data_IF_223840453659
#
_entry.id   IF_223840453659
#
_cell.length_a   1.000
_cell.length_b   1.000
_cell.length_c   1.000
_cell.angle_alpha   90.00
_cell.angle_beta   90.00
_cell.angle_gamma   90.00
#
_symmetry.space_group_name_H-M   'P 1'
#
loop_
_entity.id
_entity.type
_entity.pdbx_description
1 polymer ?
#
# COMPACT_ATOMS: atom_id res chain seq x y z
N UNK A 1 7.97 -8.06 -34.73
CA UNK A 1 7.94 -9.58 -34.35
C UNK A 1 6.95 -9.05 -33.26
N UNK A 2 5.47 -8.85 -33.22
CA UNK A 2 4.61 -8.61 -32.17
C UNK A 2 3.78 -10.20 -31.61
N UNK A 3 4.75 -10.08 -30.56
CA UNK A 3 3.90 -11.01 -29.21
C UNK A 3 2.64 -10.96 -28.88
N UNK A 4 1.40 -11.54 -29.30
CA UNK A 4 0.40 -12.17 -29.14
C UNK A 4 0.57 -12.57 -27.49
N UNK A 5 -0.19 -11.92 -26.06
CA UNK A 5 -0.05 -12.20 -25.42
C UNK A 5 -2.34 -12.86 -25.19
N UNK A 6 -2.08 -14.24 -25.44
CA UNK A 6 -3.32 -15.01 -25.26
C UNK A 6 -3.39 -15.01 -23.74
N UNK A 7 -4.69 -14.35 -22.72
CA UNK A 7 -5.09 -14.97 -22.00
C UNK A 7 -6.59 -15.66 -21.88
N UNK A 8 -6.45 -16.97 -21.37
CA UNK A 8 -7.36 -17.92 -21.01
C UNK A 8 -8.30 -17.51 -19.97
N UNK A 9 -9.17 -17.05 -20.02
CA UNK A 9 -9.93 -17.24 -18.82
C UNK A 9 -11.11 -18.15 -18.76
N UNK A 10 -10.43 -19.67 -17.60
CA UNK A 10 -11.15 -20.34 -17.43
C UNK A 10 -12.41 -20.42 -16.34
N UNK A 11 -13.60 -19.68 -17.04
CA UNK A 11 -14.84 -20.15 -15.99
C UNK A 11 -15.33 -21.74 -15.94
N UNK A 12 -15.07 -22.54 -14.92
CA UNK A 12 -16.14 -24.14 -14.91
C UNK A 12 -17.13 -23.28 -13.87
N UNK A 13 -18.41 -23.45 -14.71
CA UNK A 13 -19.31 -23.57 -13.99
C UNK A 13 -19.26 -25.04 -14.11
N UNK A 14 -19.84 -25.44 -12.81
CA UNK A 14 -20.18 -27.19 -12.73
C UNK A 14 -21.64 -27.09 -11.47
N UNK A 15 -22.41 -27.26 -12.45
CA UNK A 15 -23.96 -27.66 -11.26
C UNK A 15 -23.94 -28.88 -11.26
N UNK A 16 -25.09 -29.36 -9.85
CA UNK A 16 -25.93 -29.98 -9.81
C UNK A 16 -25.77 -31.34 -9.13
N UNK A 17 -26.32 -31.31 -8.34
CA UNK A 17 -27.23 -32.86 -7.41
C UNK A 17 -26.69 -33.67 -6.52
N UNK A 18 -26.39 -33.84 -5.30
CA UNK A 18 -27.33 -34.95 -4.43
C UNK A 18 -27.79 -34.57 -3.35
N UNK A 19 -29.07 -34.50 -2.66
CA UNK A 19 -29.81 -34.12 -1.41
C UNK A 19 -29.84 -35.74 -0.36
N UNK A 20 -29.07 -35.50 0.11
CA UNK A 20 -29.30 -37.02 0.88
C UNK A 20 -29.87 -36.39 2.17
N UNK A 21 -30.68 -37.31 3.05
CA UNK A 21 -30.73 -37.06 4.40
C UNK A 21 -30.12 -37.97 5.44
N UNK A 22 -28.76 -37.19 5.80
CA UNK A 22 -28.42 -37.49 6.59
C UNK A 22 -29.20 -37.17 7.99
N UNK A 23 -29.03 -38.66 8.76
CA UNK A 23 -29.64 -38.67 10.19
C UNK A 23 -28.65 -37.62 11.31
N UNK A 24 -29.52 -37.08 12.09
CA UNK A 24 -29.55 -36.55 13.25
C UNK A 24 -28.69 -37.41 14.18
N UNK A 25 -27.22 -37.12 14.46
CA UNK A 25 -26.50 -37.91 15.43
C UNK A 25 -26.00 -36.82 16.16
N UNK A 26 -26.29 -36.33 17.75
CA UNK A 26 -25.83 -35.38 18.53
C UNK A 26 -24.46 -36.37 18.64
N UNK A 27 -23.41 -35.69 18.42
CA UNK A 27 -21.52 -35.76 18.66
C UNK A 27 -21.55 -34.38 19.30
N UNK A 28 -21.99 -34.55 20.68
CA UNK A 28 -20.95 -33.21 21.36
C UNK A 28 -19.60 -33.18 20.94
N UNK A 29 -19.62 -31.63 19.84
CA UNK A 29 -18.17 -31.91 19.24
C UNK A 29 -17.93 -30.11 20.01
N UNK A 30 -17.12 -30.14 21.17
CA UNK A 30 -16.09 -28.77 21.57
C UNK A 30 -16.21 -27.89 20.15
N UNK A 31 -16.95 -27.13 19.99
CA UNK A 31 -16.75 -26.09 18.86
C UNK A 31 -15.40 -25.03 19.51
N UNK A 32 -14.06 -25.31 19.48
CA UNK A 32 -12.59 -24.93 19.48
C UNK A 32 -13.39 -23.58 18.14
N UNK A 33 -14.02 -22.79 18.50
CA UNK A 33 -14.02 -21.53 17.28
C UNK A 33 -12.50 -21.01 17.73
N UNK A 34 -11.36 -21.16 16.60
CA UNK A 34 -10.71 -20.36 16.53
C UNK A 34 -10.59 -19.12 15.74
N UNK A 35 -11.26 -18.45 16.50
CA UNK A 35 -11.41 -17.17 16.06
C UNK A 35 -10.16 -16.42 15.52
N UNK A 36 -9.87 -16.90 14.44
CA UNK A 36 -9.17 -15.97 13.65
C UNK A 36 -9.23 -14.49 13.90
N UNK A 37 -9.36 -13.78 14.69
CA UNK A 37 -9.44 -12.55 15.13
C UNK A 37 -8.28 -11.64 13.95
N UNK A 38 -8.63 -10.94 13.09
CA UNK A 38 -7.88 -9.77 12.14
C UNK A 38 -7.58 -9.24 13.11
N UNK A 39 -6.48 -9.43 13.69
CA UNK A 39 -5.79 -8.13 14.52
C UNK A 39 -5.88 -6.72 13.60
N UNK A 40 -6.85 -6.11 13.68
CA UNK A 40 -6.58 -4.82 12.95
C UNK A 40 -5.29 -3.90 13.59
N UNK A 41 -4.82 -3.34 12.19
CA UNK A 41 -3.41 -2.86 12.69
C UNK A 41 -3.09 -1.71 13.68
N UNK A 42 -4.00 -1.13 13.81
CA UNK A 42 -3.97 -0.59 15.62
C UNK A 42 -3.53 -0.94 17.00
N UNK A 43 -4.05 -2.14 16.50
CA UNK A 43 -4.08 -3.32 18.15
C UNK A 43 -2.63 -3.42 18.08
N UNK A 44 -1.87 -3.49 16.63
CA UNK A 44 -0.37 -4.07 16.89
C UNK A 44 0.73 -2.97 17.75
N UNK A 45 0.24 -1.81 17.59
CA UNK A 45 0.57 -0.28 17.80
C UNK A 45 0.62 -0.15 19.19
N UNK A 46 -0.23 -0.39 19.77
CA UNK A 46 -0.51 -0.58 21.38
C UNK A 46 0.05 -1.36 22.43
N UNK A 47 0.85 -2.22 21.66
CA UNK A 47 1.22 -3.89 22.77
C UNK A 47 2.50 -2.93 23.48
N UNK A 48 3.28 -3.52 24.52
CA UNK A 48 4.29 -3.12 25.34
C UNK A 48 5.67 -4.02 24.51
N UNK A 49 6.57 -3.24 24.68
CA UNK A 49 8.02 -3.89 23.47
C UNK A 49 8.18 -5.23 23.88
N UNK A 50 7.79 -5.72 24.91
CA UNK A 50 7.98 -7.46 25.86
C UNK A 50 7.26 -8.19 24.59
N UNK A 51 5.80 -7.74 24.98
CA UNK A 51 4.86 -8.34 23.79
C UNK A 51 5.24 -8.66 22.48
N UNK A 52 5.88 -7.29 21.55
CA UNK A 52 5.83 -6.72 20.60
C UNK A 52 7.39 -7.86 20.14
N UNK A 53 8.22 -8.19 21.10
CA UNK A 53 9.13 -9.37 20.87
C UNK A 53 9.01 -10.81 21.15
N UNK A 54 7.54 -11.17 21.98
CA UNK A 54 7.65 -12.22 22.05
C UNK A 54 6.59 -12.85 20.51
N UNK A 55 5.85 -12.05 19.83
CA UNK A 55 4.92 -12.01 18.53
C UNK A 55 5.85 -11.64 17.62
N UNK A 56 7.40 -10.88 17.33
CA UNK A 56 8.25 -11.39 16.21
C UNK A 56 8.84 -12.62 16.52
N UNK A 57 9.16 -13.69 17.58
CA UNK A 57 9.56 -14.68 18.14
C UNK A 57 8.83 -15.60 16.55
N UNK A 58 7.46 -15.64 17.36
CA UNK A 58 6.36 -16.50 16.99
C UNK A 58 6.24 -16.14 15.26
N UNK A 59 6.18 -15.09 14.92
CA UNK A 59 5.90 -14.67 13.54
C UNK A 59 7.30 -15.14 12.78
N UNK A 60 8.45 -15.18 13.56
CA UNK A 60 9.74 -15.82 12.90
C UNK A 60 10.75 -16.70 13.61
N UNK A 61 10.13 -18.08 13.76
CA UNK A 61 10.53 -19.02 14.67
C UNK A 61 11.68 -19.21 13.72
N UNK A 62 12.73 -19.01 13.37
CA UNK A 62 13.80 -19.41 12.89
C UNK A 62 14.85 -19.35 13.92
N UNK A 63 15.16 -20.22 14.73
CA UNK A 63 16.31 -20.65 15.43
C UNK A 63 17.58 -20.72 14.71
N UNK A 64 18.71 -19.48 15.28
CA UNK A 64 19.89 -19.77 14.93
C UNK A 64 20.93 -21.03 15.42
N UNK A 65 21.52 -21.68 14.23
CA UNK A 65 22.71 -22.21 14.84
C UNK A 65 23.44 -22.08 15.44
N UNK A 66 23.91 -22.98 16.63
CA UNK A 66 25.01 -22.09 17.34
C UNK A 66 26.76 -21.31 16.63
N UNK A 67 26.47 -22.01 15.15
CA UNK A 67 27.47 -20.71 14.48
C UNK A 67 26.86 -19.56 13.87
N UNK A 68 25.63 -19.85 13.96
CA UNK A 68 24.92 -18.48 13.38
C UNK A 68 25.09 -17.37 14.43
N UNK A 69 24.66 -17.36 15.43
CA UNK A 69 24.43 -17.05 17.05
C UNK A 69 25.96 -16.42 17.19
N UNK A 70 27.44 -17.42 17.08
CA UNK A 70 28.36 -17.25 17.29
C UNK A 70 28.60 -15.86 16.33
N UNK A 71 28.45 -15.75 15.02
CA UNK A 71 28.71 -14.98 13.98
C UNK A 71 27.99 -13.87 14.46
N UNK A 72 26.51 -13.70 14.91
CA UNK A 72 26.00 -12.64 14.68
C UNK A 72 25.98 -11.77 16.07
N UNK A 73 26.47 -12.48 17.12
CA UNK A 73 27.41 -11.61 18.17
C UNK A 73 28.22 -10.69 18.23
N UNK A 74 29.42 -11.27 17.10
CA UNK A 74 30.45 -10.77 16.72
C UNK A 74 30.48 -9.38 16.09
N UNK A 75 29.04 -9.51 14.99
CA UNK A 75 28.38 -8.29 14.34
C UNK A 75 27.46 -7.52 14.84
N UNK A 76 27.15 -7.60 16.34
CA UNK A 76 25.90 -6.83 16.55
C UNK A 76 26.46 -5.46 17.21
N UNK A 77 27.36 -5.05 17.38
CA UNK A 77 28.13 -3.30 17.90
C UNK A 77 27.42 -3.00 16.64
N UNK A 78 28.13 -3.41 15.39
CA UNK A 78 28.30 -2.55 14.19
C UNK A 78 26.69 -2.60 13.38
N UNK A 79 26.37 -3.59 13.66
CA UNK A 79 24.91 -3.90 13.14
C UNK A 79 23.92 -2.98 14.03
N UNK A 80 23.85 -2.66 15.08
CA UNK A 80 23.21 -1.79 16.27
C UNK A 80 23.30 -0.06 15.61
N UNK A 81 25.07 0.06 15.37
CA UNK A 81 25.00 1.28 14.70
C UNK A 81 24.85 1.46 13.64
N UNK A 82 24.91 0.80 12.93
CA UNK A 82 24.09 0.71 11.25
C UNK A 82 22.41 1.05 11.51
N UNK A 83 21.76 0.03 12.16
CA UNK A 83 19.97 0.02 12.65
C UNK A 83 19.83 1.73 12.88
N UNK A 84 20.42 2.17 14.29
CA UNK A 84 20.27 3.38 14.32
C UNK A 84 20.30 4.48 13.55
N UNK A 85 21.60 4.70 12.80
CA UNK A 85 21.49 5.31 11.46
C UNK A 85 20.39 5.13 10.10
N UNK A 86 19.82 4.05 10.20
CA UNK A 86 19.05 3.50 9.22
C UNK A 86 17.68 4.20 9.66
N UNK A 87 17.57 3.60 10.86
CA UNK A 87 15.89 3.97 11.55
C UNK A 87 16.11 5.53 11.31
N UNK A 88 16.44 6.56 11.72
CA UNK A 88 16.65 8.12 11.44
C UNK A 88 16.66 8.16 9.94
N UNK A 89 17.40 7.77 9.25
CA UNK A 89 17.22 8.25 7.49
C UNK A 89 16.01 7.45 6.96
N UNK A 90 15.52 6.68 7.44
CA UNK A 90 14.05 5.47 6.84
C UNK A 90 13.12 6.55 7.62
N UNK A 91 12.82 7.19 8.97
CA UNK A 91 11.58 7.76 9.46
C UNK A 91 11.56 9.02 8.30
N UNK A 92 12.81 9.85 8.14
CA UNK A 92 12.57 11.18 7.88
C UNK A 92 12.67 10.83 6.08
N UNK A 93 12.99 10.41 5.88
CA UNK A 93 12.69 9.80 4.17
C UNK A 93 11.16 9.10 4.12
N UNK A 94 10.73 8.37 4.84
CA UNK A 94 9.36 8.34 5.21
C UNK A 94 8.38 9.20 4.89
N UNK A 95 8.39 10.18 5.92
CA UNK A 95 7.61 11.35 6.26
C UNK A 95 7.86 12.24 5.08
N UNK A 96 8.71 12.25 4.48
CA UNK A 96 8.72 13.12 3.09
C UNK A 96 8.39 12.94 1.81
N UNK A 97 8.07 11.34 1.69
CA UNK A 97 7.47 10.63 0.59
C UNK A 97 5.45 10.38 1.33
N UNK A 98 5.48 10.57 2.52
CA UNK A 98 3.75 10.60 2.85
C UNK A 98 3.43 11.95 2.55
N UNK A 99 4.06 13.10 2.68
CA UNK A 99 3.63 14.08 3.13
C UNK A 99 3.59 15.09 0.77
N UNK A 100 4.32 14.16 0.60
CA UNK A 100 4.69 14.34 -0.97
C UNK A 100 3.12 13.68 -1.64
N UNK A 101 2.79 12.25 -1.39
CA UNK A 101 1.60 11.77 -1.62
C UNK A 101 0.47 12.15 -1.21
N UNK A 102 0.58 13.08 0.13
CA UNK A 102 -0.82 13.93 0.67
C UNK A 102 -1.07 15.06 -0.36
N UNK A 103 0.29 15.59 -0.59
CA UNK A 103 0.17 17.10 -1.63
C UNK A 103 -0.57 16.72 -2.74
N UNK A 104 0.20 15.79 -3.67
CA UNK A 104 -0.48 15.33 -5.06
C UNK A 104 -1.98 14.61 -5.03
N UNK A 105 -2.49 14.59 -4.03
CA UNK A 105 -4.00 14.29 -3.65
C UNK A 105 -4.67 15.58 -3.14
N UNK A 106 -4.13 15.87 -2.59
CA UNK A 106 -5.06 17.69 -2.48
C UNK A 106 -5.05 18.14 -3.37
N UNK A 107 -3.69 18.28 -4.55
CA UNK A 107 -3.94 18.85 -5.50
C UNK A 107 -4.56 18.14 -6.89
N UNK A 108 -4.94 17.10 -7.20
CA UNK A 108 -6.28 16.24 -7.44
C UNK A 108 -7.29 16.61 -7.24
N UNK A 109 -7.61 16.70 -6.04
CA UNK A 109 -9.26 17.31 -5.51
C UNK A 109 -9.32 18.63 -5.82
N UNK A 110 -8.32 19.36 -5.75
CA UNK A 110 -8.37 20.89 -6.64
C UNK A 110 -8.61 21.28 -7.76
N UNK A 111 -7.88 20.23 -9.13
CA UNK A 111 -8.47 19.88 -10.32
C UNK A 111 -9.71 19.26 -10.11
N UNK A 112 -9.85 18.22 -9.75
CA UNK A 112 -11.19 17.91 -9.61
C UNK A 112 -12.17 18.77 -9.29
N UNK A 113 -12.26 19.72 -8.35
CA UNK A 113 -12.92 20.63 -7.99
C UNK A 113 -12.99 21.60 -8.87
N UNK A 114 -12.36 21.87 -9.52
CA UNK A 114 -11.76 23.24 -10.75
C UNK A 114 -12.83 22.82 -12.07
N UNK A 115 -12.31 21.33 -12.43
CA UNK A 115 -13.16 20.76 -13.76
C UNK A 115 -14.92 20.89 -13.16
N UNK A 116 -14.99 20.48 -12.08
CA UNK A 116 -16.96 20.56 -12.14
C UNK A 116 -17.27 21.77 -11.87
N UNK A 117 -16.78 22.76 -11.53
CA UNK A 117 -17.29 23.89 -11.57
C UNK A 117 -16.69 25.14 -12.88
N UNK A 118 -16.00 24.31 -13.79
CA UNK A 118 -16.09 24.51 -15.14
C UNK A 118 -17.34 25.06 -15.70
N UNK A 119 -17.47 26.37 -16.44
CA UNK A 119 -18.49 26.59 -16.90
C UNK A 119 -18.77 27.02 -18.39
N UNK A 120 -17.95 26.06 -19.31
CA UNK A 120 -17.51 26.47 -20.73
C UNK A 120 -18.52 25.38 -21.21
N UNK A 121 -18.67 26.01 -22.12
CA UNK A 121 -19.99 24.81 -23.41
C UNK A 121 -19.63 23.26 -23.01
N UNK A 122 -18.48 22.42 -22.75
CA UNK A 122 -18.71 21.51 -22.75
C UNK A 122 -18.19 21.24 -21.34
N UNK A 123 -18.63 20.75 -20.42
CA UNK A 123 -18.15 20.71 -19.06
C UNK A 123 -17.54 18.91 -18.78
N UNK A 124 -16.41 18.93 -19.03
CA UNK A 124 -15.12 17.81 -18.74
C UNK A 124 -15.88 16.64 -17.44
N UNK A 125 -15.99 15.21 -18.79
CA UNK A 125 -16.40 14.15 -17.49
C UNK A 125 -15.35 13.92 -16.21
N UNK A 126 -15.28 14.38 -15.23
CA UNK A 126 -14.66 14.23 -14.09
C UNK A 126 -14.68 12.97 -13.35
N UNK A 127 -15.70 11.57 -13.88
CA UNK A 127 -16.43 11.02 -12.73
C UNK A 127 -14.96 9.59 -12.59
N UNK A 128 -14.29 9.53 -13.44
CA UNK A 128 -12.72 8.27 -13.68
C UNK A 128 -12.00 8.93 -12.82
N UNK A 129 -11.72 10.28 -12.66
CA UNK A 129 -10.90 11.18 -12.20
C UNK A 129 -11.03 11.09 -11.19
N UNK A 130 -12.14 11.39 -10.27
CA UNK A 130 -12.64 11.49 -8.58
C UNK A 130 -12.68 9.78 -7.85
N UNK A 131 -12.88 8.42 -9.34
CA UNK A 131 -12.82 7.38 -8.73
C UNK A 131 -11.22 7.24 -8.52
N UNK A 132 -10.43 7.70 -9.23
CA UNK A 132 -9.01 7.47 -9.06
C UNK A 132 -8.13 8.34 -7.80
N UNK A 133 -8.53 9.84 -7.39
CA UNK A 133 -8.29 10.13 -6.37
C UNK A 133 -8.82 9.42 -5.22
N UNK A 134 -10.00 8.98 -4.75
CA UNK A 134 -10.52 8.09 -4.05
C UNK A 134 -9.71 6.83 -3.89
N UNK A 135 -8.96 6.26 -4.45
CA UNK A 135 -8.21 4.83 -4.68
C UNK A 135 -6.93 5.36 -4.08
N UNK A 136 -6.57 6.68 -4.89
CA UNK A 136 -5.37 6.77 -3.94
C UNK A 136 -5.41 7.45 -2.39
N UNK A 137 -6.41 8.41 -2.28
CA UNK A 137 -6.39 8.53 -0.78
C UNK A 137 -6.12 7.15 -0.02
N UNK A 138 -7.05 6.20 -0.13
CA UNK A 138 -7.13 4.80 0.51
C UNK A 138 -5.40 4.57 0.22
N UNK A 139 -4.95 3.96 -0.71
CA UNK A 139 -3.28 4.22 -0.69
C UNK A 139 -2.61 4.38 -0.13
N UNK A 140 -2.71 5.95 -0.12
CA UNK A 140 -1.93 7.01 1.10
C UNK A 140 -2.37 6.36 2.37
N UNK A 141 -3.05 5.99 2.68
CA UNK A 141 -3.58 5.80 4.35
C UNK A 141 -2.99 4.05 4.73
N UNK A 142 -2.82 3.55 3.39
CA UNK A 142 -2.25 2.47 4.12
C UNK A 142 -0.20 2.20 4.05
N UNK A 143 -0.42 3.56 2.82
CA UNK A 143 1.44 3.80 2.87
C UNK A 143 1.41 4.25 4.63
N UNK A 144 1.02 5.48 4.71
CA UNK A 144 1.31 5.77 6.15
C UNK A 144 0.55 5.09 7.22
N UNK A 145 0.05 3.66 7.38
CA UNK A 145 0.19 2.79 8.76
C UNK A 145 1.09 1.30 8.24
N UNK A 146 1.48 1.86 7.12
CA UNK A 146 2.67 0.58 6.69
C UNK A 146 4.48 1.40 7.06
N UNK A 147 4.04 2.62 7.13
CA UNK A 147 4.98 3.42 7.27
C UNK A 147 5.44 3.77 9.09
N UNK A 148 4.19 3.34 9.78
CA UNK A 148 4.49 3.58 11.10
C UNK A 148 4.31 2.32 11.47
N UNK A 149 4.03 1.43 10.90
CA UNK A 149 4.16 0.06 11.73
C UNK A 149 5.80 -0.14 11.51
N UNK A 150 6.36 0.24 10.02
CA UNK A 150 7.71 -0.17 9.93
C UNK A 150 8.78 0.89 10.89
N UNK A 151 8.50 1.91 11.33
CA UNK A 151 9.21 3.13 12.17
C UNK A 151 9.25 2.05 13.58
N UNK A 152 7.91 1.68 13.64
CA UNK A 152 7.97 0.89 15.37
C UNK A 152 8.93 -0.16 15.28
N UNK A 153 8.77 -1.12 14.26
CA UNK A 153 9.63 -2.50 14.06
C UNK A 153 11.31 -1.71 14.21
N UNK A 154 11.42 -0.47 13.31
CA UNK A 154 12.69 0.05 13.11
C UNK A 154 13.08 0.81 14.95
N UNK A 155 12.46 0.85 15.64
CA UNK A 155 12.94 1.98 17.00
C UNK A 155 12.79 0.40 17.91
N UNK A 156 12.10 -0.60 17.41
CA UNK A 156 12.28 -1.67 18.39
C UNK A 156 13.69 -2.61 18.20
N UNK A 157 13.90 -2.75 17.18
CA UNK A 157 15.06 -3.71 16.60
C UNK A 157 16.29 -2.20 17.54
N UNK A 158 16.11 -1.53 17.32
CA UNK A 158 17.20 -0.11 17.92
C UNK A 158 17.60 -0.55 19.48
N UNK A 159 16.50 -0.92 19.75
CA UNK A 159 16.16 -1.05 21.58
C UNK A 159 16.67 -2.37 21.73
N UNK A 160 16.98 -3.12 21.24
CA UNK A 160 17.23 -4.42 21.18
C UNK A 160 18.65 -4.91 22.01
N UNK A 161 19.24 -4.97 23.25
CA UNK A 161 20.51 -5.45 23.34
C UNK A 161 21.09 -7.07 22.46
N UNK A 162 21.38 -6.45 21.40
CA UNK A 162 21.70 -7.96 20.73
C UNK A 162 22.51 -9.23 20.91
N UNK A 163 23.69 -8.23 21.85
CA UNK A 163 24.73 -9.21 22.68
C UNK A 163 24.15 -10.14 23.99
N UNK A 164 23.16 -9.47 24.32
CA UNK A 164 22.68 -10.42 25.57
C UNK A 164 21.10 -10.99 24.66
N UNK A 165 20.21 -10.08 23.85
CA UNK A 165 19.20 -10.92 23.20
C UNK A 165 19.35 -11.04 21.90
N UNK A 166 20.18 -11.99 21.39
CA UNK A 166 20.79 -12.35 20.24
C UNK A 166 19.49 -13.30 19.03
N UNK A 167 18.77 -13.86 19.59
CA UNK A 167 17.53 -14.52 19.03
C UNK A 167 16.49 -12.94 19.02
N UNK A 168 16.00 -12.33 20.06
CA UNK A 168 15.33 -11.57 19.92
C UNK A 168 15.53 -10.54 18.95
N UNK A 169 17.01 -10.13 18.86
CA UNK A 169 17.73 -9.21 17.60
C UNK A 169 17.43 -9.58 16.64
N UNK A 170 17.39 -11.27 16.35
CA UNK A 170 17.48 -11.84 14.45
C UNK A 170 15.77 -11.43 14.17
N UNK A 171 14.91 -11.59 15.52
CA UNK A 171 13.36 -11.67 15.23
C UNK A 171 13.26 -10.39 14.86
N UNK A 172 13.63 -9.31 15.52
CA UNK A 172 12.87 -8.14 15.20
C UNK A 172 13.40 -7.65 13.93
N UNK A 173 15.00 -7.77 13.68
CA UNK A 173 15.85 -7.40 12.07
C UNK A 173 14.69 -7.82 10.95
N UNK A 174 13.94 -9.47 11.19
CA UNK A 174 12.75 -9.77 10.04
C UNK A 174 11.65 -9.03 10.37
N UNK A 175 10.77 -9.10 11.50
CA UNK A 175 10.02 -7.93 11.25
C UNK A 175 10.66 -6.57 10.36
N UNK A 176 11.87 -6.05 11.16
CA UNK A 176 11.48 -4.97 10.09
C UNK A 176 11.89 -4.86 8.37
N UNK A 177 12.45 -5.97 8.08
CA UNK A 177 12.62 -6.58 7.02
C UNK A 177 11.20 -6.44 6.09
N UNK A 178 10.11 -7.43 6.66
CA UNK A 178 8.82 -7.56 6.54
C UNK A 178 7.84 -6.26 6.11
N UNK A 179 7.90 -5.36 7.66
CA UNK A 179 7.36 -4.14 7.09
C UNK A 179 7.90 -3.10 6.47
N UNK A 180 9.55 -3.43 5.50
CA UNK A 180 10.62 -2.61 4.64
C UNK A 180 9.39 -3.13 3.43
N UNK A 181 9.12 -4.56 3.53
CA UNK A 181 8.70 -4.95 1.99
C UNK A 181 7.13 -4.42 1.79
N UNK A 182 6.30 -4.62 3.09
CA UNK A 182 5.28 -4.04 2.84
C UNK A 182 4.98 -2.33 2.18
N UNK A 183 6.10 -1.25 3.50
CA UNK A 183 6.17 -0.31 2.63
C UNK A 183 6.81 0.07 1.01
N UNK A 184 7.56 -0.90 0.63
CA UNK A 184 8.04 -0.57 -0.55
C UNK A 184 6.60 -1.22 -1.52
N UNK A 185 5.96 -1.99 -1.37
CA UNK A 185 5.18 -2.53 -1.88
C UNK A 185 3.66 -1.49 -2.11
N UNK A 186 3.54 -0.69 -1.10
CA UNK A 186 2.42 0.43 -0.76
C UNK A 186 2.85 1.49 -1.47
N UNK A 187 4.52 2.24 -1.75
CA UNK A 187 4.93 2.88 -2.51
C UNK A 187 4.81 2.91 -3.99
N UNK A 188 4.36 1.33 -4.37
CA UNK A 188 4.70 1.03 -5.64
C UNK A 188 3.28 1.03 -6.31
N UNK A 189 2.46 0.22 -5.62
CA UNK A 189 1.27 1.17 -6.07
C UNK A 189 0.66 2.40 -6.25
N UNK A 190 1.02 3.41 -5.11
CA UNK A 190 0.55 4.55 -5.53
C UNK A 190 1.42 5.16 -6.98
N UNK A 191 2.91 4.58 -7.10
CA UNK A 191 3.47 5.28 -7.94
C UNK A 191 2.73 4.85 -9.78
N UNK A 192 2.31 3.45 -9.43
CA UNK A 192 1.54 2.71 -10.90
C UNK A 192 0.33 3.33 -10.89
N UNK A 193 -0.50 3.88 -9.47
CA UNK A 193 -2.09 4.33 -10.21
C UNK A 193 -1.77 5.67 -10.18
N UNK A 194 -0.61 6.60 -9.93
CA UNK A 194 -0.36 7.62 -10.69
C UNK A 194 0.00 7.97 -12.14
N UNK A 195 1.00 7.10 -12.41
CA UNK A 195 1.43 6.44 -13.81
C UNK A 195 0.57 6.68 -14.58
N UNK A 196 0.05 4.82 -14.44
CA UNK A 196 -0.73 4.64 -15.13
C UNK A 196 -2.52 4.49 -15.23
N UNK A 197 -2.98 5.07 -14.02
CA UNK A 197 -4.26 5.60 -13.80
C UNK A 197 -4.88 7.21 -13.93
N UNK A 198 -4.14 7.62 -13.49
CA UNK A 198 -4.47 9.29 -12.97
C UNK A 198 -3.70 10.27 -14.18
N UNK A 199 -2.64 10.26 -14.53
CA UNK A 199 -1.75 10.87 -15.30
C UNK A 199 -2.61 10.45 -16.72
N UNK A 200 -2.79 9.52 -17.44
CA UNK A 200 -3.30 9.30 -18.56
C UNK A 200 -5.23 9.98 -18.74
N UNK A 201 -5.65 9.94 -17.75
CA UNK A 201 -6.96 10.46 -17.26
C UNK A 201 -7.14 12.17 -16.90
N UNK A 202 -5.76 12.79 -16.78
CA UNK A 202 -5.92 14.28 -16.81
C UNK A 202 -4.94 14.68 -18.17
N UNK A 203 -4.91 13.69 -18.96
CA UNK A 203 -4.47 13.84 -20.38
C UNK A 203 -6.02 14.05 -20.95
N UNK A 204 -6.51 12.89 -21.02
CA UNK A 204 -7.38 13.05 -21.67
C UNK A 204 -8.83 14.47 -21.45
N UNK A 205 -8.65 14.50 -19.92
CA UNK A 205 -9.12 15.51 -19.46
C UNK A 205 -8.84 16.96 -20.49
N UNK A 206 -7.40 17.34 -20.49
CA UNK A 206 -6.83 17.91 -21.17
C UNK A 206 -7.23 18.16 -22.49
N UNK A 207 -7.04 16.81 -23.26
CA UNK A 207 -7.33 17.15 -24.87
C UNK A 207 -9.11 17.56 -25.33
N UNK A 208 -9.63 16.81 -23.76
CA UNK A 208 -11.29 17.34 -24.47
C UNK A 208 -11.32 19.01 -23.93
N UNK A 209 -10.99 19.43 -23.06
CA UNK A 209 -10.79 20.81 -23.06
C UNK A 209 -10.26 21.59 -23.97
N UNK A 210 -9.07 21.20 -24.54
CA UNK A 210 -8.19 21.62 -25.61
C UNK A 210 -9.16 21.84 -26.89
N UNK A 211 -9.67 20.93 -27.07
CA UNK A 211 -10.55 20.82 -28.43
C UNK A 211 -11.37 21.82 -29.13
N UNK A 212 -12.12 22.47 -27.48
CA UNK A 212 -13.06 23.40 -27.53
C UNK A 212 -12.57 24.65 -27.83
N UNK A 213 -11.26 24.95 -27.54
CA UNK A 213 -10.89 26.40 -28.01
C UNK A 213 -10.56 25.98 -28.88
N UNK A 214 -9.79 25.47 -29.94
CA UNK A 214 -9.89 25.69 -31.49
C UNK A 214 -10.62 25.27 -32.37
N UNK A 215 -12.02 25.02 -31.97
CA UNK A 215 -13.57 24.76 -32.43
C UNK A 215 -13.98 26.62 -32.60
N UNK A 216 -13.85 27.27 -31.26
CA UNK A 216 -14.60 28.44 -31.12
C UNK A 216 -13.36 29.66 -31.90
N UNK A 217 -12.24 29.38 -32.28
CA UNK A 217 -12.03 30.41 -33.02
C UNK A 217 -11.91 30.22 -34.64
N UNK A 218 -12.14 29.17 -35.07
CA UNK A 218 -12.35 28.73 -36.53
C UNK A 218 -13.84 29.05 -36.77
N UNK A 219 -14.85 29.60 -35.77
CA UNK A 219 -16.48 30.27 -35.96
C UNK A 219 -16.40 31.69 -36.60
N UNK A 220 -15.44 32.62 -35.92
CA UNK A 220 -15.30 33.77 -36.49
C UNK A 220 -14.76 34.39 -37.57
N UNK A 221 -13.90 33.66 -37.97
CA UNK A 221 -13.02 33.92 -39.23
C UNK A 221 -14.36 33.39 -40.54
N UNK A 222 -15.04 32.96 -40.39
CA UNK A 222 -16.27 32.61 -41.59
C UNK A 222 -17.75 33.70 -41.89
N UNK A 223 -17.74 34.42 -40.92
CA UNK A 223 -19.02 35.28 -41.03
C UNK A 223 -18.70 36.88 -41.65
N UNK A 224 -17.02 37.28 -41.95
CA UNK A 224 -16.56 38.36 -42.73
C UNK A 224 -16.25 38.16 -44.09
N UNK A 225 -16.92 37.37 -44.55
CA UNK A 225 -16.58 37.19 -46.15
C UNK A 225 -17.96 37.28 -47.10
N UNK A 226 -19.03 37.76 -46.64
CA UNK A 226 -20.25 37.98 -47.11
C UNK A 226 -21.02 39.26 -47.27
N UNK A 227 -20.38 40.46 -46.99
CA UNK A 227 -21.04 41.24 -46.70
C UNK A 227 -20.46 42.33 -48.34
#
# INVERSE_FOLDING_TARGET
MKKKFTVLIAVTLFGIVAITPIAVRAATTEDTTETTKETTTQDKIEKTLDSRYQQYKKDHPNALTKAQLTRLKNLCKPAQIKTKKYTEAAVKKGDKRLKLYQDIVTKLEDVTKKLKEYSGETKPNTIELEVKVTELKAKVESFKVDLSTYQVALNDLSSVNCEEFTDTFKAALDEVRDKQKALVTSSTEIKTLINEGIKPELVKIKEALSAQTDATDNQDEKDQTNG
#
